data_IF_207846282275
#
_entry.id   IF_207846282275
#
_cell.length_a   1.000
_cell.length_b   1.000
_cell.length_c   1.000
_cell.angle_alpha   90.00
_cell.angle_beta   90.00
_cell.angle_gamma   90.00
#
_symmetry.space_group_name_H-M   'P 1'
#
loop_
_entity.id
_entity.type
_entity.pdbx_description
1 polymer ?
#
# COMPACT_ATOMS: atom_id res chain seq x y z
N UNK A 1 -29.04 3.19 0.69
CA UNK A 1 -28.54 3.58 -0.40
C UNK A 1 -27.17 3.53 -0.07
N UNK A 2 -26.39 4.21 0.50
CA UNK A 2 -24.70 4.15 1.21
C UNK A 2 -24.15 2.87 1.43
N UNK A 3 -25.13 2.00 1.90
CA UNK A 3 -24.40 0.75 2.25
C UNK A 3 -24.55 -0.18 0.84
N UNK A 4 -25.81 -0.33 0.27
CA UNK A 4 -24.81 -1.02 -1.30
C UNK A 4 -24.00 -0.56 -2.01
N UNK A 5 -24.05 0.49 -2.05
CA UNK A 5 -22.95 1.31 -3.21
C UNK A 5 -21.33 0.91 -2.31
N UNK A 6 -21.12 1.30 -1.20
CA UNK A 6 -20.31 0.46 -0.25
C UNK A 6 -19.97 -0.81 -0.96
N UNK A 7 -20.91 -2.27 -0.87
CA UNK A 7 -20.57 -3.14 -1.07
C UNK A 7 -20.23 -3.35 -2.40
N UNK A 8 -20.99 -2.53 -2.85
CA UNK A 8 -20.44 -3.10 -4.97
C UNK A 8 -19.28 -2.47 -4.98
N UNK A 9 -18.89 -1.23 -4.35
CA UNK A 9 -17.45 -0.32 -4.57
C UNK A 9 -16.34 -1.79 -3.33
N UNK A 10 -16.54 -1.67 -2.51
CA UNK A 10 -15.05 -3.08 -1.79
C UNK A 10 -15.59 -4.08 -2.94
N UNK A 11 -15.88 -4.77 -3.83
CA UNK A 11 -16.01 -6.43 -4.39
C UNK A 11 -15.72 -5.49 -5.93
N UNK A 12 -15.76 -4.34 -6.32
CA UNK A 12 -14.88 -3.71 -7.39
C UNK A 12 -13.66 -3.49 -7.26
N UNK A 13 -13.35 -3.25 -6.11
CA UNK A 13 -11.92 -2.65 -5.45
C UNK A 13 -11.21 -4.26 -5.64
N UNK A 14 -11.52 -5.25 -4.83
CA UNK A 14 -11.34 -6.83 -4.58
C UNK A 14 -10.83 -6.60 -5.46
N UNK A 15 -12.42 -7.41 -6.81
CA UNK A 15 -11.74 -7.92 -8.04
C UNK A 15 -10.52 -7.21 -9.05
N UNK A 16 -10.70 -5.52 -8.76
CA UNK A 16 -9.42 -4.88 -9.77
C UNK A 16 -8.23 -5.42 -9.39
N UNK A 17 -7.75 -5.44 -7.61
CA UNK A 17 -7.00 -5.76 -7.26
C UNK A 17 -6.43 -7.26 -7.39
N UNK A 18 -7.42 -8.04 -7.30
CA UNK A 18 -7.18 -9.44 -7.72
C UNK A 18 -6.87 -9.81 -9.11
N UNK A 19 -7.41 -9.29 -9.99
CA UNK A 19 -7.06 -8.83 -11.71
C UNK A 19 -5.61 -8.46 -11.89
N UNK A 20 -4.92 -7.18 -11.37
CA UNK A 20 -4.16 -7.14 -10.93
C UNK A 20 -3.06 -8.15 -10.54
N UNK A 21 -3.16 -8.55 -9.46
CA UNK A 21 -2.00 -9.60 -9.39
C UNK A 21 -2.04 -11.08 -9.63
N UNK A 22 -3.14 -11.39 -9.93
CA UNK A 22 -3.27 -12.46 -11.54
C UNK A 22 -2.57 -12.12 -12.89
N UNK A 23 -2.56 -10.41 -13.23
CA UNK A 23 -1.73 -10.27 -14.48
C UNK A 23 -0.50 -10.12 -14.25
N UNK A 24 0.53 -9.62 -12.64
CA UNK A 24 1.38 -10.08 -12.82
C UNK A 24 1.81 -11.20 -12.56
N UNK A 25 1.26 -12.58 -11.95
CA UNK A 25 1.73 -13.53 -11.96
C UNK A 25 1.54 -14.32 -13.27
N UNK A 26 0.68 -13.97 -14.19
CA UNK A 26 0.50 -14.56 -15.50
C UNK A 26 2.01 -14.19 -16.10
N UNK A 27 2.85 -13.41 -15.43
CA UNK A 27 4.41 -12.83 -15.96
C UNK A 27 5.66 -13.50 -15.81
N UNK A 28 5.37 -14.62 -14.56
CA UNK A 28 5.91 -15.33 -13.62
C UNK A 28 6.87 -16.24 -14.92
N UNK A 29 8.28 -16.20 -14.61
CA UNK A 29 9.09 -17.27 -15.57
C UNK A 29 9.20 -16.54 -17.31
N UNK A 30 8.52 -15.44 -17.47
CA UNK A 30 9.02 -14.65 -18.56
C UNK A 30 10.56 -14.18 -18.05
N UNK A 31 11.17 -13.76 -19.36
CA UNK A 31 12.64 -13.15 -19.31
C UNK A 31 12.63 -12.15 -19.15
N UNK A 32 13.14 -11.61 -17.34
CA UNK A 32 13.18 -10.38 -16.95
C UNK A 32 14.27 -9.41 -17.85
N UNK A 33 13.87 -8.22 -18.08
CA UNK A 33 14.27 -6.83 -18.57
C UNK A 33 15.23 -6.83 -18.55
N UNK A 34 16.44 -6.50 -18.79
CA UNK A 34 18.08 -5.94 -18.54
C UNK A 34 17.66 -4.91 -17.68
N UNK A 35 19.09 -4.89 -16.70
CA UNK A 35 18.79 -4.37 -15.69
C UNK A 35 17.89 -5.23 -14.19
N UNK A 36 17.09 -5.94 -14.34
CA UNK A 36 16.32 -6.26 -13.77
C UNK A 36 16.87 -8.24 -13.12
N UNK A 37 17.15 -8.01 -11.70
CA UNK A 37 17.63 -9.36 -11.48
C UNK A 37 16.52 -10.33 -10.65
N UNK A 38 16.30 -11.72 -10.83
CA UNK A 38 15.91 -12.20 -10.50
C UNK A 38 15.35 -12.42 -8.34
N UNK A 39 16.56 -12.52 -7.78
CA UNK A 39 16.69 -12.83 -6.75
C UNK A 39 15.69 -12.31 -5.63
N UNK A 40 14.67 -12.43 -4.83
CA UNK A 40 13.95 -11.74 -4.26
C UNK A 40 12.42 -11.30 -4.90
N UNK A 41 12.24 -12.17 -6.34
CA UNK A 41 11.01 -12.02 -7.41
C UNK A 41 10.21 -10.45 -6.99
N UNK A 42 9.31 -10.68 -7.22
CA UNK A 42 8.41 -9.39 -7.51
C UNK A 42 8.22 -8.82 -5.97
N UNK A 43 8.39 -9.75 -4.73
CA UNK A 43 8.72 -9.75 -3.10
C UNK A 43 9.29 -8.55 -2.71
N UNK A 44 11.08 -8.22 -3.22
CA UNK A 44 11.69 -7.42 -3.44
C UNK A 44 10.64 -5.48 -3.46
N UNK A 45 9.87 -5.45 -4.08
CA UNK A 45 9.07 -4.40 -4.45
C UNK A 45 7.94 -3.88 -3.58
N UNK A 46 7.90 -2.72 -2.67
CA UNK A 46 7.13 -2.11 -2.03
C UNK A 46 6.05 -2.05 -3.02
N UNK A 47 5.88 -1.70 -3.85
CA UNK A 47 4.69 -1.76 -5.22
C UNK A 47 4.18 -3.06 -4.86
N UNK A 48 4.35 -4.09 -5.17
CA UNK A 48 4.02 -5.37 -4.88
C UNK A 48 3.29 -6.04 -3.70
N UNK A 49 4.22 -5.52 -2.90
CA UNK A 49 3.33 -5.44 -1.48
C UNK A 49 2.27 -4.89 -0.96
N UNK A 50 2.33 -3.61 -1.65
CA UNK A 50 1.57 -2.93 -1.28
C UNK A 50 0.11 -3.36 -1.97
N UNK A 51 0.01 -3.77 -3.23
CA UNK A 51 -1.55 -4.58 -4.18
C UNK A 51 -1.56 -5.79 -3.44
N UNK A 52 -0.59 -6.41 -2.96
CA UNK A 52 -1.70 -7.60 -2.29
C UNK A 52 -1.60 -7.22 -0.50
N UNK A 53 -1.31 -6.15 -0.04
CA UNK A 53 -1.93 -5.54 1.25
C UNK A 53 -3.65 -4.83 0.59
N UNK A 54 -3.84 -4.20 -0.37
CA UNK A 54 -4.35 -3.57 -1.09
C UNK A 54 -5.82 -4.76 -1.21
N UNK A 55 -5.56 -5.63 -2.15
CA UNK A 55 -6.00 -7.33 -2.15
C UNK A 55 -6.50 -7.37 -0.88
N UNK A 56 -5.71 -7.82 0.01
CA UNK A 56 -6.25 -8.54 1.30
C UNK A 56 -7.19 -7.49 1.91
N UNK A 57 -6.98 -5.86 2.11
CA UNK A 57 -7.81 -5.72 2.46
C UNK A 57 -9.27 -5.11 2.12
N UNK A 58 -9.56 -5.18 0.96
CA UNK A 58 -10.76 -5.39 0.48
C UNK A 58 -11.50 -6.73 0.31
N UNK A 59 -10.52 -7.34 0.29
CA UNK A 59 -10.95 -9.02 0.62
C UNK A 59 -11.23 -8.87 1.91
N UNK A 60 -11.07 -8.86 3.25
CA UNK A 60 -11.70 -8.46 4.43
C UNK A 60 -12.80 -7.30 4.56
N UNK A 61 -12.94 -6.57 3.49
CA UNK A 61 -13.97 -5.20 3.35
C UNK A 61 -15.06 -6.18 3.09
N UNK A 62 -15.19 -6.70 1.36
CA UNK A 62 -16.23 -7.66 1.52
C UNK A 62 -16.48 -8.39 2.49
N UNK A 63 -15.55 -9.44 2.71
CA UNK A 63 -16.37 -10.54 3.66
C UNK A 63 -16.96 -9.81 5.09
N UNK A 64 -16.52 -9.55 5.62
CA UNK A 64 -17.09 -7.69 6.51
C UNK A 64 -18.63 -7.48 6.09
N UNK A 65 -18.64 -6.63 4.88
CA UNK A 65 -19.84 -6.62 4.28
C UNK A 65 -20.78 -7.69 4.07
N UNK A 66 -20.51 -8.95 4.18
CA UNK A 66 -21.46 -10.03 3.65
C UNK A 66 -22.06 -10.49 4.37
N UNK A 67 -21.32 -10.25 6.25
CA UNK A 67 -21.73 -10.82 7.02
C UNK A 67 -23.14 -10.21 7.67
N UNK A 68 -23.85 -11.26 7.04
CA UNK A 68 -25.52 -10.79 7.51
C UNK A 68 -25.82 -12.15 8.58
N UNK A 69 -26.30 -11.82 10.16
CA UNK A 69 -26.69 -12.66 11.27
C UNK A 69 -25.44 -12.76 12.17
N UNK A 70 -26.09 -14.05 12.96
CA UNK A 70 -25.52 -14.60 13.97
C UNK A 70 -23.96 -14.80 14.60
N UNK A 71 -23.36 -15.17 12.81
CA UNK A 71 -22.28 -15.43 12.54
C UNK A 71 -20.89 -14.66 12.12
N UNK A 72 -21.63 -13.37 13.12
CA UNK A 72 -20.62 -12.23 12.88
C UNK A 72 -19.00 -12.60 13.30
N UNK A 73 -17.91 -12.60 12.38
CA UNK A 73 -16.58 -12.48 13.48
C UNK A 73 -16.40 -11.89 13.92
N UNK A 74 -16.18 -11.61 15.52
CA UNK A 74 -15.85 -11.09 16.49
C UNK A 74 -14.35 -10.48 16.34
N UNK A 75 -14.66 -9.05 15.83
CA UNK A 75 -12.97 -8.01 15.77
C UNK A 75 -12.46 -7.88 14.53
N UNK A 76 -12.93 -8.73 13.11
CA UNK A 76 -13.25 -8.53 11.63
C UNK A 76 -12.96 -7.02 11.30
N UNK A 77 -13.91 -6.23 12.15
CA UNK A 77 -14.38 -4.76 11.83
C UNK A 77 -13.14 -4.18 12.51
N UNK A 78 -12.27 -4.77 13.92
CA UNK A 78 -11.25 -3.67 14.22
C UNK A 78 -10.02 -3.80 13.34
N UNK A 79 -9.78 -5.27 12.96
CA UNK A 79 -8.76 -5.19 12.25
C UNK A 79 -8.94 -4.79 10.47
N UNK A 80 -10.06 -4.77 10.19
CA UNK A 80 -10.35 -4.32 8.75
C UNK A 80 -9.84 -2.45 9.20
N UNK A 81 -10.17 -1.89 10.02
CA UNK A 81 -9.91 -0.52 10.69
C UNK A 81 -8.35 -0.64 11.14
N UNK A 82 -7.54 -1.20 11.60
CA UNK A 82 -6.29 -1.40 11.69
C UNK A 82 -5.31 -1.33 10.63
N UNK A 83 -5.96 -2.41 9.79
CA UNK A 83 -5.23 -2.35 8.90
C UNK A 83 -5.30 -1.10 7.64
N UNK A 84 -6.51 -1.12 7.68
CA UNK A 84 -6.90 0.29 6.76
C UNK A 84 -6.01 1.33 6.90
N UNK A 85 -5.96 2.02 8.20
CA UNK A 85 -5.55 3.16 9.10
C UNK A 85 -4.31 3.10 9.34
N UNK A 86 -3.43 1.66 9.92
CA UNK A 86 -2.11 1.81 9.94
C UNK A 86 -1.27 1.03 8.57
N UNK A 87 -2.00 0.49 7.66
CA UNK A 87 -0.77 0.07 6.58
C UNK A 87 -1.69 0.60 5.53
N UNK A 88 -2.62 0.55 4.70
CA UNK A 88 -3.15 0.35 3.37
C UNK A 88 -3.23 1.70 3.11
N UNK A 89 -3.63 2.61 3.66
CA UNK A 89 -3.91 4.25 3.36
C UNK A 89 -2.85 4.80 3.73
N UNK A 90 -1.53 4.55 4.44
CA UNK A 90 -0.42 5.48 4.43
C UNK A 90 0.44 5.26 3.55
N UNK A 91 0.37 3.09 3.56
CA UNK A 91 1.48 2.76 2.30
C UNK A 91 1.30 3.23 0.97
N UNK A 92 0.03 2.69 0.84
CA UNK A 92 -0.99 2.90 -0.60
C UNK A 92 -0.54 4.71 -1.27
N UNK A 93 -1.00 5.39 -0.22
CA UNK A 93 -0.98 6.77 -0.68
C UNK A 93 0.90 7.54 -0.93
N UNK A 94 1.80 6.50 0.14
CA UNK A 94 2.76 7.04 -0.06
C UNK A 94 3.61 6.25 -1.02
N UNK A 95 3.26 5.03 -1.67
CA UNK A 95 3.97 4.28 -2.60
C UNK A 95 3.73 5.11 -3.79
N UNK A 96 2.45 5.60 -4.11
CA UNK A 96 1.79 6.62 -5.37
C UNK A 96 2.62 7.93 -5.48
N UNK A 97 2.76 8.39 -4.29
CA UNK A 97 3.75 10.05 -4.13
C UNK A 97 4.91 9.65 -4.30
N UNK A 98 5.56 9.08 -3.98
CA UNK A 98 7.29 8.63 -3.95
C UNK A 98 7.35 8.22 -5.19
N UNK A 99 6.43 7.15 -6.21
CA UNK A 99 6.64 6.69 -7.53
C UNK A 99 6.56 7.70 -8.60
N UNK A 100 5.75 8.66 -8.45
CA UNK A 100 5.82 9.51 -9.29
C UNK A 100 6.33 10.76 -9.16
N UNK A 101 6.84 11.03 -7.94
CA UNK A 101 8.17 12.38 -7.75
C UNK A 101 9.32 11.60 -8.27
N UNK A 102 9.69 10.69 -8.12
CA UNK A 102 10.86 10.18 -8.45
C UNK A 102 10.41 10.05 -10.04
N UNK A 103 9.61 9.22 -10.51
CA UNK A 103 9.25 9.35 -12.13
C UNK A 103 9.26 10.14 -12.92
N UNK A 104 8.73 11.75 -12.52
CA UNK A 104 9.23 12.84 -13.30
C UNK A 104 10.28 13.31 -12.65
N UNK A 105 11.29 13.35 -11.93
CA UNK A 105 12.35 13.55 -11.95
C UNK A 105 13.67 13.22 -12.69
N UNK A 106 13.67 11.59 -12.44
CA UNK A 106 14.40 10.46 -13.24
C UNK A 106 13.91 8.81 -13.11
N UNK A 107 12.98 8.76 -14.32
CA UNK A 107 12.08 7.45 -14.15
C UNK A 107 13.08 6.24 -13.95
N UNK A 108 14.39 6.18 -14.46
CA UNK A 108 15.50 5.25 -14.57
C UNK A 108 16.03 4.71 -12.73
N UNK A 109 15.26 5.94 -12.13
CA UNK A 109 16.00 5.50 -10.81
C UNK A 109 14.76 4.35 -10.14
N UNK A 110 13.30 4.26 -10.77
CA UNK A 110 12.49 3.64 -9.98
C UNK A 110 11.82 2.38 -10.83
N UNK A 111 11.75 2.74 -12.20
CA UNK A 111 11.13 2.21 -13.35
C UNK A 111 12.01 2.71 -14.39
N UNK A 112 13.11 1.88 -15.00
CA UNK A 112 13.76 1.89 -16.30
C UNK A 112 12.96 1.37 -17.44
N UNK A 113 13.04 2.06 -18.31
CA UNK A 113 12.53 2.69 -19.57
C UNK A 113 12.92 0.39 -20.38
N UNK A 114 13.37 -0.52 -19.90
CA UNK A 114 13.67 -1.56 -19.89
C UNK A 114 12.35 -2.28 -19.50
N UNK A 115 11.50 -2.04 -18.69
CA UNK A 115 10.52 -2.06 -18.09
C UNK A 115 8.97 -1.57 -19.55
N UNK A 116 9.15 -0.98 -20.23
CA UNK A 116 7.87 -0.68 -20.37
C UNK A 116 7.83 -1.88 -21.77
N UNK A 117 8.96 -2.97 -22.06
CA UNK A 117 9.01 -3.61 -23.02
C UNK A 117 7.80 -5.10 -22.07
N UNK A 118 8.36 -5.02 -20.93
CA UNK A 118 7.77 -5.86 -20.15
C UNK A 118 6.49 -5.78 -19.33
N UNK A 119 6.28 -4.58 -19.06
CA UNK A 119 4.78 -4.08 -18.56
C UNK A 119 4.06 -2.86 -19.54
N UNK A 120 3.04 -3.29 -19.64
CA UNK A 120 2.00 -2.72 -20.58
C UNK A 120 1.60 -1.02 -19.95
N UNK A 121 1.55 -0.14 -20.49
CA UNK A 121 1.57 1.36 -19.67
C UNK A 121 -0.03 1.27 -18.90
N UNK A 122 -1.00 0.36 -18.82
CA UNK A 122 -2.19 0.56 -18.12
C UNK A 122 -1.60 -0.31 -16.98
N UNK A 123 -1.04 -1.68 -17.00
CA UNK A 123 -0.47 -2.07 -15.38
C UNK A 123 0.43 -1.15 -14.60
N UNK A 124 1.66 0.09 -15.10
CA UNK A 124 2.29 1.44 -14.53
C UNK A 124 1.02 1.75 -13.86
N UNK A 125 0.31 2.07 -14.49
CA UNK A 125 -0.83 3.03 -13.67
C UNK A 125 -1.56 2.18 -12.85
N UNK A 126 -2.14 0.96 -13.12
CA UNK A 126 -2.95 0.04 -11.91
C UNK A 126 -2.20 0.25 -10.59
N UNK A 127 -0.74 -0.37 -10.91
CA UNK A 127 0.22 -0.49 -9.82
C UNK A 127 0.80 1.09 -9.50
N UNK A 128 0.09 1.79 -10.01
CA UNK A 128 1.25 2.94 -9.34
C UNK A 128 0.71 4.27 -9.51
N UNK A 129 -1.03 4.66 -10.00
CA UNK A 129 -2.14 5.92 -9.86
C UNK A 129 -3.26 5.16 -9.16
N UNK A 130 -3.95 4.08 -9.81
CA UNK A 130 -5.08 3.60 -9.45
C UNK A 130 -5.66 3.43 -7.68
N UNK A 131 -4.25 3.42 -7.41
CA UNK A 131 -4.33 2.67 -5.46
C UNK A 131 -4.83 4.70 -4.92
N UNK A 132 -4.39 5.61 -5.00
CA UNK A 132 -4.85 6.56 -4.67
C UNK A 132 -6.37 6.84 -5.02
N UNK A 133 -6.92 6.87 -6.13
CA UNK A 133 -8.02 7.43 -5.92
C UNK A 133 -9.73 6.12 -5.03
N UNK A 134 -8.90 4.98 -5.08
CA UNK A 134 -9.55 3.53 -4.90
C UNK A 134 -8.93 3.95 -3.02
N UNK A 135 -8.17 4.27 -2.49
CA UNK A 135 -7.86 4.74 -0.94
C UNK A 135 -8.94 5.88 -0.49
N UNK A 136 -8.81 6.89 -1.17
CA UNK A 136 -9.46 8.29 -1.07
C UNK A 136 -11.49 7.52 -1.32
N UNK A 137 -11.60 7.13 -1.99
CA UNK A 137 -12.94 6.27 -2.23
C UNK A 137 -13.60 6.00 -0.75
N UNK A 138 -12.79 4.92 -0.72
CA UNK A 138 -12.46 4.35 0.83
C UNK A 138 -12.55 5.22 2.26
N UNK A 139 -12.32 6.14 1.94
CA UNK A 139 -12.20 7.20 2.99
C UNK A 139 -13.99 7.62 2.90
N UNK A 140 -13.91 8.32 1.87
CA UNK A 140 -15.77 8.30 1.36
C UNK A 140 -16.42 7.58 1.75
N UNK A 141 -16.69 6.47 1.61
CA UNK A 141 -17.56 5.32 1.36
C UNK A 141 -17.41 4.46 3.30
N UNK A 142 -16.63 4.67 3.80
CA UNK A 142 -16.12 4.00 4.95
C UNK A 142 -15.27 4.91 6.35
N UNK A 143 -16.16 5.12 7.83
CA UNK A 143 -15.93 5.14 8.44
C UNK A 143 -14.77 4.01 9.23
N UNK A 144 -13.16 4.59 9.41
CA UNK A 144 -12.19 3.80 10.39
C UNK A 144 -11.77 4.57 11.31
N UNK A 145 -11.68 3.45 12.20
CA UNK A 145 -11.50 3.78 13.90
C UNK A 145 -9.48 3.92 13.77
N UNK A 146 -8.99 4.75 13.99
CA UNK A 146 -7.62 4.65 14.15
C UNK A 146 -7.14 4.67 15.53
N UNK A 147 -6.02 3.89 15.78
CA UNK A 147 -5.52 3.78 16.95
C UNK A 147 -4.75 4.73 17.63
N UNK A 148 -4.44 5.42 18.73
CA UNK A 148 -3.78 6.24 19.68
C UNK A 148 -2.79 6.29 18.56
N UNK A 149 -2.14 7.67 17.68
CA UNK A 149 -1.41 8.20 16.56
C UNK A 149 -0.02 7.47 17.26
N UNK A 150 0.55 7.33 18.67
CA UNK A 150 2.31 7.17 19.09
C UNK A 150 1.60 5.24 18.62
N UNK A 151 1.17 5.00 18.41
CA UNK A 151 0.58 3.36 18.13
C UNK A 151 0.92 3.00 16.69
N UNK A 152 0.08 3.91 15.89
CA UNK A 152 -0.22 3.36 14.79
C UNK A 152 1.30 4.04 13.66
N UNK A 153 2.31 5.54 14.61
CA UNK A 153 3.28 4.96 13.97
C UNK A 153 4.35 4.35 14.27
N UNK A 154 4.37 3.82 15.19
CA UNK A 154 4.53 3.13 15.67
C UNK A 154 5.19 1.74 15.02
N UNK A 155 3.92 1.13 14.45
CA UNK A 155 3.49 -0.05 13.61
C UNK A 155 4.26 0.51 12.18
N UNK A 156 3.95 1.40 11.98
CA UNK A 156 4.35 2.13 10.83
C UNK A 156 6.22 2.12 10.66
N UNK A 157 6.46 2.22 11.43
CA UNK A 157 8.11 2.18 11.89
C UNK A 157 8.73 0.78 11.78
N UNK A 158 7.71 -0.49 13.01
CA UNK A 158 8.53 -1.38 12.56
C UNK A 158 7.78 -2.28 11.34
N UNK A 159 7.21 -1.94 10.65
CA UNK A 159 7.21 -2.47 9.07
C UNK A 159 8.00 -1.74 8.17
N UNK A 160 8.43 -0.63 8.17
CA UNK A 160 9.32 -0.04 7.30
C UNK A 160 10.76 -0.05 7.79
N UNK A 161 10.66 -0.61 9.16
CA UNK A 161 12.11 -1.20 9.30
C UNK A 161 12.71 -2.43 8.63
N UNK A 162 11.29 -3.18 9.06
CA UNK A 162 11.51 -4.75 8.38
C UNK A 162 11.29 -4.86 6.82
N UNK A 163 10.75 -3.82 6.11
CA UNK A 163 11.44 -3.76 4.82
C UNK A 163 12.87 -3.37 4.16
N UNK A 164 13.30 -2.36 5.02
CA UNK A 164 14.85 -1.93 4.77
C UNK A 164 15.46 -2.91 5.28
N UNK A 165 15.68 -3.61 6.40
CA UNK A 165 15.92 -5.05 6.48
C UNK A 165 16.09 -5.90 5.49
N UNK A 166 14.89 -6.30 4.48
CA UNK A 166 14.75 -7.13 3.63
C UNK A 166 15.34 -6.38 2.44
N UNK A 167 15.19 -4.89 1.59
CA UNK A 167 16.17 -4.51 1.00
C UNK A 167 17.49 -4.59 1.39
N UNK A 168 17.98 -4.57 2.31
CA UNK A 168 19.52 -4.30 2.88
C UNK A 168 19.88 -5.82 2.65
N UNK A 169 19.08 -6.63 3.02
CA UNK A 169 19.68 -8.22 2.63
C UNK A 169 19.83 -8.72 1.63
N UNK A 170 18.95 -8.04 0.92
CA UNK A 170 18.85 -8.84 -1.06
C UNK A 170 20.41 -7.71 -1.19
N UNK A 171 20.38 -6.71 -0.77
CA UNK A 171 21.96 -6.03 -1.10
C UNK A 171 23.18 -6.82 -0.80
N UNK A 172 22.91 -7.26 0.39
CA UNK A 172 23.99 -8.01 0.55
C UNK A 172 24.31 -9.21 0.36
N UNK A 173 23.16 -10.25 -0.22
CA UNK A 173 22.90 -11.38 -0.44
C UNK A 173 23.21 -11.41 -2.28
N UNK A 174 22.72 -10.54 -2.73
CA UNK A 174 23.43 -10.29 -4.44
C UNK A 174 24.35 -9.02 -5.31
N UNK A 175 24.49 -8.22 -4.40
CA UNK A 175 25.49 -6.97 -4.92
C UNK A 175 24.43 -5.80 -5.51
N UNK A 176 23.37 -6.29 -5.57
CA UNK A 176 22.38 -5.34 -6.25
C UNK A 176 20.70 -4.54 -5.70
N UNK A 177 21.09 -3.64 -6.01
CA UNK A 177 20.10 -2.55 -5.16
C UNK A 177 19.05 -2.58 -5.75
N UNK A 178 17.36 -3.07 -4.60
CA UNK A 178 16.35 -3.12 -5.04
C UNK A 178 15.99 -2.23 -6.46
N UNK A 179 16.30 -0.92 -5.61
CA UNK A 179 16.18 0.48 -6.41
C UNK A 179 17.11 1.21 -6.74
N UNK A 180 17.80 1.16 -8.33
CA UNK A 180 18.99 2.25 -8.34
C UNK A 180 19.27 3.33 -8.12
N UNK A 181 18.30 3.94 -7.34
CA UNK A 181 18.35 5.04 -6.78
C UNK A 181 19.17 4.73 -5.55
N UNK A 182 18.82 3.97 -4.66
CA UNK A 182 20.27 3.38 -3.58
C UNK A 182 20.91 3.22 -3.73
N UNK A 183 21.62 2.84 -4.85
CA UNK A 183 23.25 2.98 -5.30
C UNK A 183 23.98 3.79 -5.84
N UNK A 184 23.63 4.94 -5.86
CA UNK A 184 23.74 6.32 -6.04
C UNK A 184 24.69 7.06 -4.37
N UNK A 185 23.62 6.58 -3.18
CA UNK A 185 23.45 6.77 -2.13
C UNK A 185 24.72 6.34 -1.19
N UNK A 186 25.89 7.30 -0.39
CA UNK A 186 26.46 6.37 0.54
C UNK A 186 25.39 6.18 1.93
N UNK A 187 26.12 5.11 2.44
CA UNK A 187 25.35 4.27 3.94
C UNK A 187 24.76 4.90 4.55
N UNK A 188 25.64 6.87 5.07
CA UNK A 188 24.66 8.05 5.64
C UNK A 188 23.19 8.48 4.84
N UNK A 189 23.77 8.53 3.01
CA UNK A 189 22.49 8.85 2.56
C UNK A 189 21.24 7.87 2.29
N UNK A 190 21.69 6.49 2.23
CA UNK A 190 20.25 5.60 2.24
C UNK A 190 19.88 5.66 3.66
N UNK A 191 20.36 6.27 5.18
CA UNK A 191 20.15 6.28 5.91
C UNK A 191 18.90 7.50 6.38
N UNK A 192 19.48 8.21 5.41
CA UNK A 192 18.64 9.78 5.50
C UNK A 192 17.38 9.72 4.74
N UNK A 193 17.71 9.12 3.71
CA UNK A 193 16.45 8.67 2.76
C UNK A 193 15.38 7.57 3.60
N UNK A 194 15.72 6.97 4.35
CA UNK A 194 14.72 5.97 4.67
C UNK A 194 13.87 6.66 6.13
N UNK A 195 15.02 7.96 7.04
CA UNK A 195 14.43 8.59 8.05
C UNK A 195 13.08 9.91 6.95
N UNK A 196 13.49 10.07 5.86
CA UNK A 196 12.86 11.15 5.15
C UNK A 196 11.20 10.08 4.79
N UNK A 197 11.91 9.20 4.03
CA UNK A 197 10.38 8.47 3.90
C UNK A 197 9.47 8.02 4.85
N UNK A 198 9.94 7.75 5.71
CA UNK A 198 9.34 7.38 7.00
C UNK A 198 8.60 8.58 7.93
N UNK A 199 9.28 9.51 7.76
CA UNK A 199 8.24 10.81 7.87
C UNK A 199 7.31 11.10 6.54
N UNK A 200 8.08 10.63 5.38
CA UNK A 200 6.21 11.25 4.63
C UNK A 200 5.52 9.98 5.20
N UNK A 201 5.77 8.85 5.03
CA UNK A 201 4.52 8.14 5.38
C UNK A 201 3.66 7.95 6.84
N UNK A 202 4.48 8.55 7.95
CA UNK A 202 4.09 9.20 9.06
C UNK A 202 2.74 10.30 8.44
N UNK A 203 3.18 11.35 7.48
CA UNK A 203 2.39 12.35 7.61
C UNK A 203 1.21 11.94 6.75
N UNK A 204 1.30 10.84 5.94
CA UNK A 204 0.45 9.94 4.96
C UNK A 204 -0.54 9.31 5.98
N UNK A 205 -0.62 9.13 6.88
CA UNK A 205 -1.31 8.42 8.07
C UNK A 205 -1.62 9.19 8.75
N UNK A 206 -1.04 10.93 9.62
CA UNK A 206 -1.75 11.77 9.73
C UNK A 206 -3.00 12.68 9.10
N UNK A 207 -2.18 12.76 7.79
CA UNK A 207 -3.61 12.75 6.20
C UNK A 207 -4.41 11.67 6.44
N UNK A 208 -4.65 11.05 6.51
CA UNK A 208 -5.81 10.07 6.19
C UNK A 208 -6.64 9.89 7.45
N UNK A 209 -6.20 9.90 8.76
CA UNK A 209 -6.85 10.15 9.92
C UNK A 209 -7.49 11.47 9.84
N UNK A 210 -6.93 12.72 9.07
CA UNK A 210 -7.40 14.21 9.06
C UNK A 210 -8.71 13.93 8.32
N UNK A 211 -8.72 13.31 6.84
CA UNK A 211 -9.31 13.41 5.93
C UNK A 211 -10.68 12.15 6.51
N UNK A 212 -10.36 11.29 7.29
CA UNK A 212 -11.70 10.31 8.01
C UNK A 212 -12.42 11.15 8.61
N UNK A 213 -11.65 11.47 9.79
CA UNK A 213 -12.58 12.83 11.22
C UNK A 213 -13.05 13.81 9.83
N UNK A 214 -12.84 14.39 8.82
CA UNK A 214 -13.19 15.26 8.18
C UNK A 214 -14.99 14.86 7.20
N UNK A 215 -14.74 13.51 7.23
CA UNK A 215 -15.71 13.35 6.35
C UNK A 215 -17.04 12.89 7.31
N UNK A 216 -16.24 12.29 8.53
CA UNK A 216 -17.56 11.56 9.21
C UNK A 216 -17.32 11.98 10.87
N UNK A 217 -16.47 12.88 10.74
CA UNK A 217 -16.48 14.08 12.37
C UNK A 217 -15.60 12.93 13.19
N UNK A 218 -15.15 14.36 13.88
CA UNK A 218 -14.15 13.73 15.53
C UNK A 218 -15.16 12.94 16.58
N UNK A 219 -14.97 11.52 16.12
CA UNK A 219 -15.27 10.69 17.30
C UNK A 219 -16.87 10.69 17.42
N UNK A 220 -17.85 10.33 16.64
CA UNK A 220 -18.95 8.85 17.28
C UNK A 220 -18.03 7.59 17.86
N UNK A 221 -17.47 8.06 19.24
CA UNK A 221 -17.46 6.42 19.92
C UNK A 221 -18.80 6.33 19.62
N UNK A 222 -18.99 5.15 19.00
CA UNK A 222 -19.96 4.66 19.65
C UNK A 222 -20.26 4.76 20.77
N UNK A 223 -21.21 5.14 21.29
CA UNK A 223 -22.52 5.12 22.34
C UNK A 223 -23.33 3.85 22.46
N UNK A 224 -22.21 2.99 23.29
CA UNK A 224 -23.35 1.90 24.19
C UNK A 224 -24.50 2.83 24.69
N UNK A 225 -25.46 2.45 23.55
CA UNK A 225 -26.93 1.85 24.46
C UNK A 225 -27.16 1.65 25.32
N UNK A 226 -27.65 2.25 26.54
CA UNK A 226 -27.54 1.41 27.86
C UNK A 226 -28.75 0.46 27.43
#
# INVERSE_FOLDING_TARGET
MIAKVRIVYHITAFSWYAFIIKSLAAKDGQKLPPGIFEYGGPWKYLTFLNLLLQMVFFGMAVVNDLQTGKNTVKGLNKWKDLIFSVLAFPVGMFVVLLFWVIFAYDRQLVYPESLDAFFPLWMNHAMHTVVMPVLLGEILLQHHVYPKTKNGIAALGVVGLAYLCWVIFIYLAVGLWVYPLLGLLSTSGVLGLFLLNMTVVAMMYLLGRTLNNWVWGKGKTVTKTK
#
